data_IF_433103861927
#
_entry.id   IF_433103861927
#
_cell.length_a   1.000
_cell.length_b   1.000
_cell.length_c   1.000
_cell.angle_alpha   90.00
_cell.angle_beta   90.00
_cell.angle_gamma   90.00
#
_symmetry.space_group_name_H-M   'P 1'
#
loop_
_entity.id
_entity.type
_entity.pdbx_description
1 polymer ?
#
# COMPACT_ATOMS: atom_id res chain seq x y z
N UNK A 1 -40.93 47.28 7.63
CA UNK A 1 -39.25 47.08 7.74
C UNK A 1 -39.79 47.73 9.75
N UNK A 2 -38.65 47.62 10.62
CA UNK A 2 -38.29 47.83 12.03
C UNK A 2 -38.98 49.27 12.46
N UNK A 3 -38.26 49.81 11.85
CA UNK A 3 -38.60 51.67 11.40
C UNK A 3 -40.35 51.91 11.40
N UNK A 4 -41.37 50.93 11.14
CA UNK A 4 -42.86 50.99 10.65
C UNK A 4 -43.29 50.47 12.01
N UNK A 5 -42.45 49.50 12.53
CA UNK A 5 -42.84 49.41 13.78
C UNK A 5 -42.62 50.24 15.03
N UNK A 6 -41.33 50.84 14.89
CA UNK A 6 -41.04 51.70 16.06
C UNK A 6 -41.95 53.20 16.21
N UNK A 7 -42.35 53.45 14.87
CA UNK A 7 -43.27 54.47 14.69
C UNK A 7 -44.69 54.03 15.05
N UNK A 8 -45.01 52.82 14.81
CA UNK A 8 -46.59 52.52 15.05
C UNK A 8 -46.71 52.12 17.16
N UNK A 9 -45.59 51.82 17.72
CA UNK A 9 -45.40 52.05 18.98
C UNK A 9 -45.73 53.69 19.63
N UNK A 10 -45.08 54.06 18.97
CA UNK A 10 -45.55 56.13 18.89
C UNK A 10 -46.80 56.30 18.97
N UNK A 11 -47.50 57.50 20.25
CA UNK A 11 -48.81 58.24 20.32
C UNK A 11 -49.02 58.76 18.59
N UNK A 12 -50.28 58.66 18.00
CA UNK A 12 -50.95 59.03 16.81
C UNK A 12 -50.06 60.54 16.61
N UNK A 13 -49.77 61.25 17.23
CA UNK A 13 -49.41 62.92 17.12
C UNK A 13 -48.40 62.95 16.39
N UNK A 14 -47.15 61.75 17.60
CA UNK A 14 -45.61 61.88 17.31
C UNK A 14 -45.42 61.02 15.83
N UNK A 15 -46.54 60.19 15.21
CA UNK A 15 -46.09 59.57 13.57
C UNK A 15 -45.35 59.65 12.34
N UNK A 16 -45.87 60.90 12.61
CA UNK A 16 -45.48 61.75 11.23
C UNK A 16 -44.39 63.02 11.58
N UNK A 17 -43.69 63.10 10.36
CA UNK A 17 -42.32 64.14 10.34
C UNK A 17 -41.32 63.63 9.80
N UNK A 18 -40.60 64.15 9.10
CA UNK A 18 -39.10 63.99 8.85
C UNK A 18 -37.57 63.58 9.99
N UNK A 19 -38.21 63.97 10.74
CA UNK A 19 -37.30 63.97 11.83
C UNK A 19 -37.63 63.42 12.99
N UNK A 20 -38.93 62.97 12.59
CA UNK A 20 -39.16 61.40 13.55
C UNK A 20 -39.05 60.45 12.94
N UNK A 21 -39.42 60.35 11.71
CA UNK A 21 -38.92 59.21 10.55
C UNK A 21 -37.51 58.89 10.41
N UNK A 22 -36.59 59.93 10.90
CA UNK A 22 -35.42 59.79 10.59
C UNK A 22 -34.29 59.00 11.88
N UNK A 23 -35.19 59.76 12.93
CA UNK A 23 -34.93 58.88 14.41
C UNK A 23 -34.83 57.25 14.21
N UNK A 24 -36.70 57.18 14.14
CA UNK A 24 -36.80 55.87 14.50
C UNK A 24 -36.10 55.17 13.22
N UNK A 25 -35.87 55.48 11.57
CA UNK A 25 -35.14 55.29 11.13
C UNK A 25 -33.66 54.66 11.89
N UNK A 26 -33.00 55.39 12.29
CA UNK A 26 -31.47 55.10 13.09
C UNK A 26 -31.81 53.92 14.44
N UNK A 27 -32.87 54.12 15.21
CA UNK A 27 -33.32 53.15 16.04
C UNK A 27 -33.60 51.68 15.20
N UNK A 28 -34.35 51.89 14.62
CA UNK A 28 -35.00 50.70 13.72
C UNK A 28 -33.26 49.62 12.66
N UNK A 29 -32.90 50.64 12.46
CA UNK A 29 -31.28 49.81 12.22
C UNK A 29 -30.60 49.30 13.08
N UNK A 30 -30.65 50.04 14.56
CA UNK A 30 -30.10 49.25 15.95
C UNK A 30 -30.47 48.28 16.11
N UNK A 31 -31.84 48.42 16.34
CA UNK A 31 -32.39 47.14 16.73
C UNK A 31 -32.64 45.87 15.57
N UNK A 32 -32.78 45.85 14.54
CA UNK A 32 -32.04 45.25 13.60
C UNK A 32 -30.89 44.39 13.68
N UNK A 33 -29.70 45.10 14.25
CA UNK A 33 -28.63 44.57 14.42
C UNK A 33 -28.22 44.29 15.65
N UNK A 34 -29.14 44.92 16.39
CA UNK A 34 -29.03 44.07 17.84
C UNK A 34 -29.89 42.35 18.44
N UNK A 35 -30.71 42.15 16.75
CA UNK A 35 -31.55 41.07 16.43
C UNK A 35 -30.88 40.08 15.73
N UNK A 36 -30.02 40.87 15.01
CA UNK A 36 -28.92 39.86 14.12
C UNK A 36 -27.89 39.20 15.11
N UNK A 37 -27.12 40.50 16.02
CA UNK A 37 -26.46 39.97 16.76
C UNK A 37 -27.01 38.90 18.39
N UNK A 38 -28.17 38.84 18.31
CA UNK A 38 -29.28 38.00 19.39
C UNK A 38 -29.11 37.05 18.76
N UNK A 39 -29.27 36.09 17.51
CA UNK A 39 -29.31 35.16 16.76
C UNK A 39 -27.93 34.37 16.56
N UNK A 40 -27.19 35.65 16.20
CA UNK A 40 -26.06 35.11 15.90
C UNK A 40 -25.41 34.81 17.69
N UNK A 41 -25.45 35.14 18.79
CA UNK A 41 -25.27 34.64 20.05
C UNK A 41 -25.83 33.13 20.43
N UNK A 42 -27.11 33.30 19.59
CA UNK A 42 -27.76 32.20 20.32
C UNK A 42 -27.50 30.91 19.11
N UNK A 43 -27.22 31.24 18.21
CA UNK A 43 -26.44 30.20 17.27
C UNK A 43 -24.51 29.73 17.77
N UNK A 44 -24.54 30.50 18.40
CA UNK A 44 -22.78 30.43 19.03
C UNK A 44 -22.75 29.12 19.70
N UNK A 45 -23.71 28.84 20.35
CA UNK A 45 -23.84 27.67 21.41
C UNK A 45 -24.19 26.67 20.84
N UNK A 46 -24.30 26.48 19.79
CA UNK A 46 -25.01 25.26 18.86
C UNK A 46 -23.97 24.72 18.03
N UNK A 47 -22.91 23.34 17.89
CA UNK A 47 -22.54 23.38 17.11
C UNK A 47 -22.59 23.55 15.58
N UNK A 48 -23.40 22.45 15.25
CA UNK A 48 -24.05 22.67 13.72
C UNK A 48 -24.56 23.95 13.67
N UNK A 49 -24.95 24.80 14.17
CA UNK A 49 -25.68 26.31 13.92
C UNK A 49 -24.44 27.61 13.92
N UNK A 50 -23.34 27.53 14.74
CA UNK A 50 -22.42 28.40 14.38
C UNK A 50 -21.99 28.99 13.63
N UNK A 51 -22.05 30.19 13.21
CA UNK A 51 -21.17 30.69 11.68
C UNK A 51 -19.77 30.99 11.60
N UNK A 52 -19.57 30.35 12.88
CA UNK A 52 -17.80 30.47 13.15
C UNK A 52 -16.71 29.62 13.70
N UNK A 53 -15.93 29.37 12.55
CA UNK A 53 -15.27 28.33 13.08
C UNK A 53 -14.17 28.18 14.29
N UNK A 54 -14.05 29.80 14.38
CA UNK A 54 -13.59 29.79 15.96
C UNK A 54 -14.60 29.26 17.42
N UNK A 55 -15.93 29.76 16.88
CA UNK A 55 -16.82 29.19 17.80
C UNK A 55 -16.79 27.73 17.69
N UNK A 56 -16.87 27.56 16.77
CA UNK A 56 -16.88 25.91 16.29
C UNK A 56 -15.86 25.01 17.15
N UNK A 57 -14.90 25.41 16.90
CA UNK A 57 -13.35 25.36 17.44
C UNK A 57 -13.20 25.10 18.87
N UNK A 58 -13.75 26.27 19.65
CA UNK A 58 -13.81 26.36 21.12
C UNK A 58 -15.28 25.52 21.66
N UNK A 59 -16.07 24.90 21.33
CA UNK A 59 -17.15 23.86 21.29
C UNK A 59 -16.57 22.46 21.21
N UNK A 60 -15.79 21.98 20.34
CA UNK A 60 -14.82 21.01 20.08
C UNK A 60 -14.24 20.76 20.79
N UNK A 61 -13.70 21.47 21.37
CA UNK A 61 -12.30 21.84 22.58
C UNK A 61 -12.76 21.12 23.48
N UNK A 62 -14.42 21.27 24.02
CA UNK A 62 -15.34 21.00 24.91
C UNK A 62 -14.69 19.15 24.95
N UNK A 63 -14.48 18.69 23.87
CA UNK A 63 -13.92 16.86 23.59
C UNK A 63 -12.86 16.60 23.27
N UNK A 64 -11.66 17.54 23.97
CA UNK A 64 -11.11 17.29 23.13
C UNK A 64 -10.71 17.14 21.20
N UNK A 65 -11.09 17.80 20.47
CA UNK A 65 -11.35 17.90 19.39
C UNK A 65 -10.78 18.75 18.95
N UNK A 66 -9.14 19.41 18.39
CA UNK A 66 -8.49 20.40 17.62
C UNK A 66 -8.99 20.41 16.19
N UNK A 67 -8.76 21.42 15.35
CA UNK A 67 -8.96 21.67 14.29
C UNK A 67 -7.50 21.43 13.59
N UNK A 68 -7.32 20.28 12.50
CA UNK A 68 -6.13 19.86 11.87
C UNK A 68 -5.20 21.34 10.88
N UNK A 69 -4.26 21.42 10.44
CA UNK A 69 -3.46 22.54 10.10
C UNK A 69 -4.23 22.03 8.40
N UNK A 70 -4.87 21.48 7.84
CA UNK A 70 -5.65 20.82 6.50
C UNK A 70 -6.34 21.92 6.15
N UNK A 71 -7.67 21.53 7.62
CA UNK A 71 -8.48 21.60 7.40
C UNK A 71 -8.83 23.43 6.37
N UNK A 72 -9.72 23.36 5.33
CA UNK A 72 -10.05 24.87 4.85
C UNK A 72 -10.65 25.79 5.31
N UNK A 73 -12.05 24.98 6.02
CA UNK A 73 -13.32 25.96 6.26
C UNK A 73 -14.19 25.06 7.51
N UNK A 74 -15.13 25.92 7.51
CA UNK A 74 -15.89 24.82 8.88
C UNK A 74 -16.98 24.06 8.28
N UNK A 75 -16.98 23.35 7.39
CA UNK A 75 -17.72 22.75 6.75
C UNK A 75 -17.01 21.15 7.01
N UNK A 76 -15.98 21.31 6.13
CA UNK A 76 -14.95 20.31 6.39
C UNK A 76 -14.57 20.01 8.14
N UNK A 77 -14.15 20.78 8.93
CA UNK A 77 -13.66 20.64 10.07
C UNK A 77 -15.22 20.37 11.07
N UNK A 78 -16.83 20.40 10.62
CA UNK A 78 -17.78 19.58 11.46
C UNK A 78 -18.00 18.41 10.95
N UNK A 79 -17.33 18.11 9.68
CA UNK A 79 -17.24 16.63 9.14
C UNK A 79 -16.31 15.89 9.69
N UNK A 80 -15.06 16.09 10.43
CA UNK A 80 -14.20 15.56 11.37
C UNK A 80 -14.64 15.60 12.66
N UNK A 81 -15.33 16.25 13.58
CA UNK A 81 -15.55 16.61 14.82
C UNK A 81 -16.78 15.38 15.18
N UNK A 82 -17.95 15.76 13.76
CA UNK A 82 -18.76 14.47 13.64
C UNK A 82 -18.47 13.29 13.73
N UNK A 83 -17.56 12.86 13.04
CA UNK A 83 -17.29 11.55 12.60
C UNK A 83 -16.47 11.14 14.02
N UNK A 84 -15.46 11.93 14.08
CA UNK A 84 -14.70 11.19 16.11
C UNK A 84 -16.10 11.23 16.71
N UNK A 85 -16.79 12.17 17.36
CA UNK A 85 -17.60 11.86 18.18
C UNK A 85 -18.76 10.85 18.29
N UNK A 86 -19.24 10.75 17.03
CA UNK A 86 -19.64 9.20 16.27
C UNK A 86 -18.97 8.28 16.52
N UNK A 87 -17.89 8.20 16.58
CA UNK A 87 -17.04 6.61 16.54
C UNK A 87 -16.41 6.63 18.02
N UNK A 88 -16.07 7.71 18.61
CA UNK A 88 -15.70 7.51 20.10
C UNK A 88 -17.17 7.23 21.03
N UNK A 89 -17.89 7.79 21.14
CA UNK A 89 -19.53 8.21 21.83
C UNK A 89 -20.33 7.02 21.92
N UNK A 90 -20.65 6.69 20.22
CA UNK A 90 -21.30 6.23 20.20
C UNK A 90 -21.64 4.74 20.02
N UNK A 91 -19.87 4.49 19.36
CA UNK A 91 -19.34 2.87 18.74
C UNK A 91 -18.43 2.26 19.98
N UNK A 92 -17.97 3.76 20.60
CA UNK A 92 -16.93 2.88 21.69
C UNK A 92 -15.75 2.44 20.98
N UNK A 93 -15.33 3.72 21.00
CA UNK A 93 -13.32 4.19 20.12
C UNK A 93 -12.86 2.74 20.12
N UNK A 94 -12.22 2.42 19.32
CA UNK A 94 -10.72 1.57 18.99
C UNK A 94 -11.40 -0.13 18.30
N UNK A 95 -12.70 0.27 18.30
CA UNK A 95 -13.38 -1.29 17.62
C UNK A 95 -13.45 -0.75 16.20
N UNK A 96 -13.49 -2.23 15.84
CA UNK A 96 -13.72 -2.43 13.91
C UNK A 96 -15.17 -1.63 13.31
N UNK A 97 -15.72 -1.54 14.07
CA UNK A 97 -17.21 -0.75 13.77
C UNK A 97 -17.21 0.67 13.60
N UNK A 98 -16.36 1.18 15.17
CA UNK A 98 -16.08 2.68 15.06
C UNK A 98 -15.38 3.08 14.22
N UNK A 99 -14.33 2.44 13.71
CA UNK A 99 -13.40 3.05 12.36
C UNK A 99 -13.84 3.13 11.52
N UNK A 100 -14.88 1.64 10.94
CA UNK A 100 -15.79 1.87 9.64
C UNK A 100 -16.67 3.18 10.14
N UNK A 101 -17.42 3.17 10.64
CA UNK A 101 -18.48 4.83 10.67
C UNK A 101 -17.58 5.45 10.59
N UNK A 102 -16.27 5.68 11.16
CA UNK A 102 -15.43 7.36 11.21
C UNK A 102 -14.72 7.30 10.08
N UNK A 103 -14.44 6.30 9.10
CA UNK A 103 -13.42 6.84 7.23
C UNK A 103 -15.24 6.75 6.68
N UNK A 104 -16.37 6.51 6.90
CA UNK A 104 -17.55 6.70 5.98
C UNK A 104 -17.90 8.13 6.52
N UNK A 105 -18.38 8.21 7.59
CA UNK A 105 -18.91 9.71 7.56
C UNK A 105 -18.07 10.54 7.29
N UNK A 106 -16.49 10.56 7.96
CA UNK A 106 -15.98 11.86 7.50
C UNK A 106 -15.65 11.81 5.70
N UNK A 107 -15.40 10.71 5.28
CA UNK A 107 -15.35 10.82 3.77
C UNK A 107 -16.67 11.70 3.27
N UNK A 108 -17.71 11.17 3.47
CA UNK A 108 -18.95 11.52 2.91
C UNK A 108 -19.01 13.51 3.42
N UNK A 109 -18.87 13.96 4.65
CA UNK A 109 -18.59 15.05 4.92
C UNK A 109 -17.88 15.72 4.83
N UNK A 110 -16.90 15.48 3.94
CA UNK A 110 -15.74 16.37 4.12
C UNK A 110 -15.80 16.65 2.00
N UNK A 111 -16.36 15.30 1.68
CA UNK A 111 -16.52 15.57 0.05
C UNK A 111 -17.36 16.26 -0.13
N UNK A 112 -18.78 16.25 0.49
CA UNK A 112 -19.81 17.10 0.60
C UNK A 112 -19.45 18.88 0.97
N UNK A 113 -18.76 18.92 2.12
CA UNK A 113 -18.37 20.69 2.24
C UNK A 113 -17.25 20.85 1.15
N UNK A 114 -16.16 20.31 0.98
CA UNK A 114 -15.31 20.30 -0.22
C UNK A 114 -15.77 20.72 -1.42
N UNK A 115 -16.83 20.13 -2.14
CA UNK A 115 -18.21 20.27 -3.09
C UNK A 115 -17.29 19.43 -4.21
N UNK A 116 -16.05 18.21 -3.92
CA UNK A 116 -15.56 17.22 -4.27
C UNK A 116 -16.07 15.71 -4.77
N UNK A 117 -16.07 14.79 -5.18
CA UNK A 117 -16.37 13.37 -5.08
C UNK A 117 -14.93 12.77 -5.58
N UNK A 118 -14.47 11.85 -4.68
CA UNK A 118 -13.21 10.88 -5.35
C UNK A 118 -13.93 9.62 -4.54
N UNK A 119 -13.81 9.04 -3.30
CA UNK A 119 -14.51 8.17 -2.97
C UNK A 119 -15.80 7.63 -3.01
N UNK A 120 -16.28 6.73 -3.59
CA UNK A 120 -17.91 6.15 -3.42
C UNK A 120 -18.11 5.68 -2.18
N UNK A 121 -19.67 6.30 -2.42
CA UNK A 121 -19.80 6.38 -0.38
C UNK A 121 -19.65 4.32 -0.30
N UNK A 122 -19.37 4.35 0.85
CA UNK A 122 -19.07 3.34 1.33
C UNK A 122 -20.43 2.72 2.32
N UNK A 123 -21.25 2.14 1.91
CA UNK A 123 -22.63 1.39 2.20
C UNK A 123 -22.33 -0.25 2.86
N UNK A 124 -21.03 -0.92 2.18
CA UNK A 124 -20.92 -2.13 2.81
C UNK A 124 -19.41 -2.29 2.77
N UNK A 125 -18.37 -2.39 3.54
CA UNK A 125 -17.17 -2.98 3.51
C UNK A 125 -17.00 -4.39 3.34
N UNK A 126 -15.85 -4.59 2.45
CA UNK A 126 -15.83 -5.40 1.41
C UNK A 126 -14.48 -6.66 1.87
N UNK A 127 -14.57 -7.75 2.21
CA UNK A 127 -13.99 -8.82 2.21
C UNK A 127 -12.78 -9.27 0.95
N UNK A 128 -13.08 -8.81 -0.09
CA UNK A 128 -11.91 -8.49 -1.56
C UNK A 128 -11.88 -6.94 -1.85
N UNK A 129 -10.81 -7.41 -2.55
CA UNK A 129 -10.02 -6.39 -3.27
C UNK A 129 -10.87 -5.34 -4.25
N UNK A 130 -12.28 -5.46 -4.47
CA UNK A 130 -13.17 -5.07 -5.49
C UNK A 130 -13.61 -3.72 -4.46
N UNK A 131 -13.88 -3.49 -2.95
CA UNK A 131 -14.66 -2.88 -2.34
C UNK A 131 -13.69 -1.90 -1.44
N UNK A 132 -14.43 -1.30 -0.35
CA UNK A 132 -13.39 -0.74 0.88
C UNK A 132 -13.45 -1.93 1.82
N UNK A 133 -11.90 -1.88 2.13
CA UNK A 133 -11.53 -2.73 3.08
C UNK A 133 -11.02 -2.27 4.27
N UNK A 134 -10.88 -2.77 5.32
CA UNK A 134 -10.37 -2.58 6.70
C UNK A 134 -9.99 -4.15 6.78
N UNK A 135 -8.32 -3.92 6.79
CA UNK A 135 -7.58 -4.84 7.18
C UNK A 135 -6.54 -4.91 8.56
N UNK A 136 -7.27 -6.10 9.25
CA UNK A 136 -5.93 -6.23 10.11
C UNK A 136 -4.48 -6.55 9.48
N UNK A 137 -3.36 -6.49 10.29
CA UNK A 137 -2.05 -7.02 9.73
C UNK A 137 -2.16 -7.01 8.17
N UNK A 138 -2.14 -6.33 7.59
CA UNK A 138 -2.06 -6.29 6.35
C UNK A 138 -0.54 -6.94 6.19
N UNK A 139 -1.02 -8.21 4.98
CA UNK A 139 0.14 -8.32 4.26
C UNK A 139 1.13 -7.98 3.67
N UNK A 140 2.66 -7.73 3.68
CA UNK A 140 3.63 -6.80 3.41
C UNK A 140 4.47 -7.91 2.78
N UNK A 141 4.39 -7.40 1.14
CA UNK A 141 5.64 -7.93 0.61
C UNK A 141 7.15 -8.01 0.62
N UNK A 142 8.09 -8.42 1.53
CA UNK A 142 9.14 -8.22 1.79
C UNK A 142 10.40 -8.88 0.44
N UNK A 143 11.55 -8.53 0.38
CA UNK A 143 12.38 -9.27 -0.66
C UNK A 143 13.49 -8.85 -0.09
N UNK A 144 14.74 -9.86 0.15
CA UNK A 144 15.84 -9.69 0.36
C UNK A 144 16.86 -10.09 -1.07
N UNK A 145 18.12 -9.05 -1.02
CA UNK A 145 19.06 -10.07 -2.12
C UNK A 145 20.29 -9.73 -1.31
N UNK A 146 21.50 -10.88 -1.65
CA UNK A 146 22.65 -10.25 -1.26
C UNK A 146 23.47 -9.11 -1.83
N UNK A 147 23.74 -8.56 -1.44
CA UNK A 147 25.39 -7.79 -1.93
C UNK A 147 26.51 -8.17 -1.68
N UNK A 148 27.53 -7.96 -2.20
CA UNK A 148 28.14 -6.72 -3.17
C UNK A 148 28.87 -7.00 -4.45
N UNK A 149 28.82 -8.49 -4.54
CA UNK A 149 30.09 -8.40 -5.72
C UNK A 149 28.85 -9.33 -7.28
N UNK A 150 27.60 -9.24 -7.59
CA UNK A 150 27.30 -9.58 -8.74
C UNK A 150 26.70 -10.70 -8.79
N UNK A 151 26.37 -11.45 -7.96
CA UNK A 151 25.54 -12.71 -7.91
C UNK A 151 25.77 -13.63 -6.27
N UNK A 152 25.02 -15.00 -6.50
CA UNK A 152 25.72 -15.75 -5.26
C UNK A 152 26.68 -16.61 -5.48
N UNK A 153 27.47 -17.04 -4.21
CA UNK A 153 28.64 -17.70 -4.49
C UNK A 153 28.73 -19.19 -3.74
N UNK A 154 28.71 -20.02 -3.91
CA UNK A 154 28.74 -21.39 -3.82
C UNK A 154 29.14 -20.62 -1.68
N UNK A 155 28.16 -21.21 -0.99
CA UNK A 155 28.34 -21.31 0.34
C UNK A 155 27.92 -19.80 0.68
N UNK A 156 27.68 -18.94 0.44
CA UNK A 156 27.07 -17.41 0.34
C UNK A 156 25.94 -18.49 1.45
N UNK A 157 25.77 -17.09 2.72
CA UNK A 157 24.67 -17.19 3.78
C UNK A 157 23.92 -15.62 3.51
N UNK A 158 22.86 -15.67 3.57
CA UNK A 158 22.06 -14.38 3.32
C UNK A 158 21.03 -14.63 4.69
N UNK A 159 21.54 -13.65 5.41
CA UNK A 159 20.20 -13.13 6.61
C UNK A 159 19.08 -12.37 6.29
N UNK A 160 17.92 -13.18 6.64
CA UNK A 160 16.66 -12.28 6.60
C UNK A 160 15.60 -12.61 7.39
N UNK A 161 14.87 -11.58 7.83
CA UNK A 161 14.39 -11.36 8.96
C UNK A 161 12.86 -11.14 8.66
N UNK A 162 11.89 -12.63 9.08
CA UNK A 162 10.42 -12.26 9.25
C UNK A 162 9.93 -11.57 10.53
N UNK A 163 9.73 -10.59 10.42
CA UNK A 163 8.96 -9.39 11.54
C UNK A 163 7.59 -9.78 12.05
N UNK A 164 6.96 -10.51 10.74
CA UNK A 164 5.87 -10.76 10.80
C UNK A 164 5.28 -11.70 12.08
N UNK A 165 3.84 -11.92 12.23
CA UNK A 165 3.15 -12.22 13.13
C UNK A 165 3.06 -13.45 13.21
N UNK A 166 3.63 -14.19 12.42
CA UNK A 166 3.71 -15.71 11.62
C UNK A 166 4.40 -16.25 11.05
N UNK A 167 5.21 -17.74 10.97
CA UNK A 167 5.91 -17.99 9.99
C UNK A 167 5.42 -17.62 8.35
N UNK A 168 6.11 -17.14 7.71
CA UNK A 168 5.94 -16.70 6.77
C UNK A 168 6.41 -17.85 5.11
N UNK A 169 5.56 -18.05 4.39
CA UNK A 169 5.94 -18.76 3.33
C UNK A 169 7.09 -17.59 2.05
N UNK A 170 8.20 -18.30 1.25
CA UNK A 170 8.90 -17.78 0.71
C UNK A 170 8.89 -18.28 -0.34
N UNK A 171 9.44 -17.40 -1.69
CA UNK A 171 10.04 -17.77 -3.09
C UNK A 171 11.30 -17.31 -3.26
N UNK A 172 11.72 -18.17 -3.92
CA UNK A 172 13.26 -17.91 -4.29
C UNK A 172 13.19 -18.04 -6.34
N UNK A 173 13.63 -16.84 -6.78
CA UNK A 173 14.43 -16.50 -7.77
C UNK A 173 15.12 -16.41 -8.22
N UNK A 174 16.68 -17.53 -8.58
CA UNK A 174 17.53 -17.86 -9.32
C UNK A 174 17.43 -17.07 -10.79
N UNK A 175 18.63 -16.28 -11.07
CA UNK A 175 19.10 -15.88 -12.69
C UNK A 175 20.36 -16.05 -12.58
N UNK A 176 20.49 -16.85 -13.91
CA UNK A 176 21.89 -16.95 -14.67
C UNK A 176 22.60 -16.04 -14.83
N UNK A 177 23.56 -15.72 -15.16
CA UNK A 177 25.02 -14.33 -14.57
C UNK A 177 25.95 -14.44 -15.50
N UNK A 178 26.39 -15.95 -15.92
CA UNK A 178 27.76 -15.52 -16.00
C UNK A 178 27.55 -17.26 -17.40
N UNK A 179 28.80 -17.06 -18.42
CA UNK A 179 28.26 -17.99 -19.77
C UNK A 179 28.12 -19.44 -19.21
N UNK A 180 29.30 -19.63 -17.76
CA UNK A 180 28.90 -21.17 -17.64
C UNK A 180 27.64 -21.09 -16.66
N UNK A 181 26.71 -22.13 -17.09
CA UNK A 181 25.89 -22.64 -16.07
C UNK A 181 25.82 -23.19 -14.81
N UNK A 182 24.65 -22.67 -14.02
CA UNK A 182 25.09 -22.91 -12.61
C UNK A 182 24.04 -24.50 -12.80
N UNK A 183 24.50 -25.25 -12.12
CA UNK A 183 23.79 -26.90 -12.28
C UNK A 183 23.65 -27.38 -10.51
N UNK A 184 22.60 -27.93 -10.36
CA UNK A 184 22.03 -28.41 -8.94
C UNK A 184 22.08 -27.48 -8.19
N UNK A 185 21.49 -26.25 -8.28
CA UNK A 185 21.58 -25.20 -7.04
C UNK A 185 20.89 -25.45 -6.07
N UNK A 186 21.04 -25.78 -4.91
CA UNK A 186 20.47 -25.75 -3.71
C UNK A 186 20.48 -24.48 -2.24
N UNK A 187 19.09 -24.06 -2.24
CA UNK A 187 19.00 -23.08 -1.49
C UNK A 187 18.06 -23.86 0.13
N UNK A 188 18.86 -23.79 1.48
CA UNK A 188 18.44 -24.18 2.69
C UNK A 188 18.09 -22.92 3.55
N UNK A 189 16.90 -23.62 4.09
CA UNK A 189 17.11 -22.39 5.43
C UNK A 189 17.23 -23.49 6.58
N UNK A 190 18.54 -22.69 7.10
CA UNK A 190 19.41 -23.35 8.01
C UNK A 190 18.34 -23.23 9.47
N UNK A 191 17.97 -22.08 9.65
CA UNK A 191 16.59 -21.77 10.44
C UNK A 191 16.09 -22.52 10.81
N UNK A 192 15.32 -23.37 9.44
CA UNK A 192 14.17 -24.45 9.66
C UNK A 192 14.53 -25.87 9.26
N UNK A 193 15.40 -25.97 8.85
CA UNK A 193 16.05 -27.45 8.43
C UNK A 193 15.60 -27.47 6.71
N UNK A 194 14.31 -26.11 6.25
CA UNK A 194 14.09 -26.92 4.98
C UNK A 194 14.77 -26.00 3.94
N UNK A 195 15.22 -27.67 2.36
CA UNK A 195 15.90 -27.32 1.83
C UNK A 195 15.22 -27.93 0.17
N UNK A 196 15.56 -26.78 -0.61
CA UNK A 196 14.93 -26.84 -2.12
C UNK A 196 16.38 -27.10 -2.88
N UNK A 197 16.46 -28.37 -3.74
CA UNK A 197 17.43 -28.66 -4.86
C UNK A 197 16.29 -28.75 -6.14
N UNK A 198 17.09 -27.70 -7.03
CA UNK A 198 16.41 -27.78 -8.57
C UNK A 198 17.65 -29.32 -9.47
N UNK A 199 17.24 -29.94 -9.72
CA UNK A 199 17.95 -31.17 -10.46
C UNK A 199 18.12 -30.48 -12.22
N UNK A 200 19.01 -29.58 -12.43
CA UNK A 200 18.97 -28.96 -13.69
C UNK A 200 20.20 -27.52 -13.47
N UNK A 201 19.86 -27.08 -14.82
CA UNK A 201 20.83 -26.28 -14.89
C UNK A 201 20.55 -24.80 -15.54
N UNK A 202 20.78 -23.93 -15.17
CA UNK A 202 20.20 -22.47 -15.15
C UNK A 202 21.37 -21.90 -16.00
N UNK A 203 21.51 -21.74 -17.02
CA UNK A 203 21.85 -20.78 -18.27
C UNK A 203 22.03 -19.23 -18.06
N UNK A 204 23.02 -18.40 -18.68
CA UNK A 204 23.06 -16.91 -18.77
C UNK A 204 21.74 -16.69 -19.22
N UNK A 205 21.00 -15.89 -18.13
CA UNK A 205 19.61 -14.76 -18.27
C UNK A 205 18.47 -15.88 -18.22
N UNK A 206 18.38 -17.27 -17.94
CA UNK A 206 17.45 -17.80 -17.91
C UNK A 206 16.63 -17.19 -16.25
N UNK A 207 15.63 -17.30 -15.78
CA UNK A 207 15.19 -17.16 -14.64
C UNK A 207 14.57 -18.60 -14.25
N UNK A 208 14.65 -18.73 -13.23
CA UNK A 208 14.24 -20.21 -12.28
C UNK A 208 13.36 -19.55 -11.06
N UNK A 209 11.99 -19.76 -10.86
CA UNK A 209 11.55 -19.22 -10.15
C UNK A 209 10.90 -20.67 -9.04
N UNK A 210 11.42 -20.78 -7.67
CA UNK A 210 10.74 -21.38 -6.87
C UNK A 210 9.79 -20.85 -5.89
N UNK A 211 8.43 -21.16 -6.25
CA UNK A 211 7.38 -20.19 -4.92
C UNK A 211 5.90 -21.38 -5.26
N UNK A 212 5.44 -21.46 -3.44
CA UNK A 212 4.48 -21.85 -3.23
C UNK A 212 3.42 -21.71 -4.57
N UNK A 213 2.61 -22.87 -4.66
CA UNK A 213 1.68 -23.16 -6.10
C UNK A 213 0.58 -22.31 -5.30
N UNK A 214 -0.15 -21.36 -6.69
CA UNK A 214 -0.98 -20.71 -6.54
C UNK A 214 -2.33 -21.25 -6.05
N UNK A 215 -2.92 -23.00 -6.59
CA UNK A 215 -3.73 -23.79 -6.68
C UNK A 215 -3.79 -24.31 -5.19
N UNK A 216 -2.15 -24.69 -4.66
CA UNK A 216 -2.19 -24.80 -3.31
C UNK A 216 -0.73 -24.03 -2.39
N UNK A 217 -1.12 -23.51 -1.74
CA UNK A 217 0.21 -22.67 -0.92
C UNK A 217 1.46 -23.92 0.07
N UNK A 218 0.61 -24.71 -0.13
CA UNK A 218 1.31 -25.97 0.92
C UNK A 218 2.39 -26.63 0.04
N UNK A 219 2.24 -26.44 -1.27
CA UNK A 219 3.08 -27.31 -2.28
C UNK A 219 3.56 -26.28 -3.22
N UNK A 220 5.35 -26.43 -3.32
CA UNK A 220 6.10 -25.94 -4.07
C UNK A 220 5.81 -25.97 -5.84
N UNK A 221 6.30 -25.13 -6.82
CA UNK A 221 6.39 -24.82 -8.25
C UNK A 221 7.08 -24.61 -8.60
N UNK A 222 8.16 -24.96 -9.69
CA UNK A 222 9.19 -24.77 -10.06
C UNK A 222 8.57 -24.14 -11.84
N UNK A 223 9.09 -22.81 -11.84
CA UNK A 223 8.98 -22.86 -13.27
C UNK A 223 10.38 -22.00 -13.38
N UNK A 224 10.58 -22.44 -14.75
CA UNK A 224 12.40 -22.06 -15.90
C UNK A 224 11.36 -21.38 -16.83
N UNK A 225 11.95 -19.93 -17.24
CA UNK A 225 11.51 -19.02 -18.22
C UNK A 225 9.93 -19.12 -18.87
N UNK A 226 9.09 -19.38 -17.76
CA UNK A 226 7.25 -19.83 -18.12
C UNK A 226 7.22 -20.93 -18.54
N UNK A 227 8.10 -22.45 -17.84
CA UNK A 227 7.64 -23.08 -18.65
C UNK A 227 7.95 -24.12 -16.78
N UNK A 228 6.92 -25.57 -16.84
CA UNK A 228 6.61 -26.35 -15.21
C UNK A 228 8.00 -27.14 -15.44
N UNK A 229 8.77 -26.93 -14.37
CA UNK A 229 9.75 -27.75 -14.10
C UNK A 229 9.47 -28.32 -12.69
N UNK A 230 8.68 -28.49 -12.17
CA UNK A 230 8.30 -28.58 -11.08
C UNK A 230 8.67 -30.32 -10.39
N UNK A 231 8.89 -31.31 -11.83
CA UNK A 231 8.96 -32.87 -11.72
C UNK A 231 10.71 -32.63 -11.18
N UNK A 232 11.88 -31.57 -11.56
CA UNK A 232 13.11 -31.75 -10.94
C UNK A 232 13.26 -30.66 -9.78
N UNK A 233 12.37 -31.08 -8.58
CA UNK A 233 12.52 -30.05 -7.60
C UNK A 233 13.10 -31.56 -6.69
N UNK A 234 13.96 -31.18 -5.52
CA UNK A 234 13.89 -32.01 -4.43
C UNK A 234 13.89 -31.47 -3.34
N UNK A 235 12.79 -31.58 -2.17
CA UNK A 235 12.68 -30.80 -0.96
C UNK A 235 12.89 -31.77 0.04
N UNK A 236 13.74 -30.91 1.38
CA UNK A 236 14.31 -31.91 2.43
C UNK A 236 13.21 -30.55 3.34
N UNK A 237 12.59 -30.96 4.59
CA UNK A 237 11.94 -30.23 5.32
C UNK A 237 13.00 -30.46 7.03
N UNK A 238 13.97 -31.29 7.01
CA UNK A 238 14.76 -31.22 8.38
C UNK A 238 15.84 -31.84 7.91
N UNK A 239 16.81 -30.78 7.19
CA UNK A 239 18.05 -30.93 6.69
C UNK A 239 18.87 -30.57 8.08
N UNK A 240 19.84 -31.25 8.19
CA UNK A 240 20.86 -31.15 8.94
C UNK A 240 22.49 -30.77 8.36
N UNK A 241 23.25 -30.00 8.17
CA UNK A 241 24.44 -29.81 8.06
C UNK A 241 25.31 -30.84 8.54
N UNK A 242 26.08 -31.17 7.74
CA UNK A 242 27.57 -31.91 8.56
C UNK A 242 27.22 -33.67 7.83
N UNK A 243 28.03 -34.87 8.41
CA UNK A 243 28.51 -35.79 8.13
C UNK A 243 27.36 -36.76 7.97
N UNK A 244 26.68 -36.22 8.42
CA UNK A 244 24.95 -37.69 8.56
C UNK A 244 24.89 -37.22 6.29
N UNK A 245 24.85 -36.37 5.99
CA UNK A 245 24.70 -36.00 4.78
C UNK A 245 23.29 -35.74 4.62
N UNK A 246 22.36 -35.67 3.41
CA UNK A 246 21.02 -34.64 3.69
C UNK A 246 19.99 -35.36 3.82
N UNK A 247 19.88 -36.88 4.23
CA UNK A 247 19.04 -37.77 4.82
C UNK A 247 18.12 -37.90 3.77
N UNK A 248 16.66 -38.44 3.83
CA UNK A 248 15.57 -39.05 3.01
C UNK A 248 14.85 -37.53 2.45
N UNK A 249 14.83 -37.18 0.69
CA UNK A 249 13.80 -36.38 0.47
C UNK A 249 12.64 -36.11 1.25
N UNK A 250 11.90 -35.10 1.11
CA UNK A 250 10.48 -35.38 1.63
C UNK A 250 9.70 -36.55 0.13
N UNK A 251 8.79 -36.99 0.69
CA UNK A 251 7.76 -37.48 -0.54
C UNK A 251 6.98 -36.34 -1.25
N UNK A 252 6.37 -34.78 -0.66
CA UNK A 252 5.67 -34.28 -0.80
C UNK A 252 7.23 -33.35 -1.25
N UNK A 253 6.70 -32.09 -2.64
CA UNK A 253 6.87 -30.78 -2.46
C UNK A 253 6.92 -29.80 -1.55
N UNK A 254 6.60 -29.83 -0.12
CA UNK A 254 6.31 -29.04 0.53
C UNK A 254 6.80 -27.44 0.84
N UNK A 255 6.03 -26.46 1.10
CA UNK A 255 6.08 -25.23 1.05
C UNK A 255 6.94 -24.57 2.17
N UNK A 256 8.20 -24.22 2.15
CA UNK A 256 8.51 -23.59 3.75
C UNK A 256 8.56 -22.82 4.07
N UNK A 257 8.64 -22.69 5.55
CA UNK A 257 8.19 -21.08 5.56
C UNK A 257 9.15 -20.33 6.59
N UNK A 258 9.42 -19.39 6.28
CA UNK A 258 10.85 -18.33 7.42
C UNK A 258 9.99 -18.30 8.59
N UNK A 259 10.52 -18.76 9.65
CA UNK A 259 10.39 -18.76 11.11
C UNK A 259 10.24 -17.03 11.58
N UNK A 260 9.72 -17.03 12.78
CA UNK A 260 9.46 -15.55 13.01
C UNK A 260 11.24 -15.08 13.52
N UNK A 261 11.44 -14.25 13.20
CA UNK A 261 12.78 -13.31 13.63
C UNK A 261 14.07 -13.89 12.09
N UNK A 262 15.40 -13.99 12.89
CA UNK A 262 16.04 -14.08 11.95
C UNK A 262 16.23 -15.43 11.04
N UNK A 263 16.01 -15.60 10.11
CA UNK A 263 16.77 -17.05 9.15
C UNK A 263 17.53 -16.89 8.61
N UNK A 264 18.92 -17.74 8.57
CA UNK A 264 19.77 -17.94 7.63
C UNK A 264 19.65 -18.60 6.22
N UNK A 265 19.43 -18.27 5.34
CA UNK A 265 19.42 -19.26 4.23
C UNK A 265 20.90 -19.20 3.91
N UNK A 266 21.06 -20.43 2.99
CA UNK A 266 22.28 -20.74 2.65
C UNK A 266 22.35 -21.53 1.32
N UNK A 267 23.20 -21.09 0.15
CA UNK A 267 23.61 -21.36 -1.16
C UNK A 267 24.36 -22.61 -0.98
N UNK A 268 24.05 -23.56 -1.72
CA UNK A 268 25.30 -24.51 -2.01
C UNK A 268 24.85 -25.33 -3.70
N UNK A 269 25.35 -25.71 -4.72
CA UNK A 269 25.31 -26.33 -5.83
C UNK A 269 25.75 -27.94 -5.13
N UNK A 270 24.86 -28.85 -5.35
CA UNK A 270 25.32 -30.16 -4.93
C UNK A 270 25.38 -30.73 -6.39
N UNK A 271 26.43 -32.13 -6.18
CA UNK A 271 26.83 -33.05 -7.43
C UNK A 271 25.84 -33.91 -6.96
N UNK A 272 24.66 -33.95 -8.21
CA UNK A 272 24.29 -35.00 -8.45
C UNK A 272 24.49 -35.96 -9.57
N UNK A 273 24.91 -37.38 -9.72
CA UNK A 273 25.43 -38.36 -10.59
C UNK A 273 24.78 -38.54 -11.88
N UNK A 274 23.57 -37.58 -12.10
CA UNK A 274 22.64 -38.05 -12.66
C UNK A 274 22.70 -36.75 -13.60
N UNK A 275 23.57 -35.24 -13.08
CA UNK A 275 23.87 -33.99 -13.78
C UNK A 275 25.04 -33.89 -14.16
N UNK A 276 25.12 -32.63 -15.20
CA UNK A 276 26.66 -32.36 -15.22
C UNK A 276 26.71 -31.34 -14.82
N UNK A 277 28.21 -30.94 -14.12
CA UNK A 277 28.78 -29.99 -12.99
C UNK A 277 30.19 -30.46 -12.40
N UNK A 278 30.61 -31.86 -12.50
CA UNK A 278 31.20 -31.72 -11.29
C UNK A 278 32.34 -31.27 -10.84
N UNK A 279 32.65 -30.81 -11.63
CA UNK A 279 34.28 -29.30 -11.02
C UNK A 279 33.88 -28.10 -10.09
N UNK A 280 32.31 -28.07 -10.50
CA UNK A 280 32.19 -27.04 -9.44
C UNK A 280 31.33 -27.22 -8.18
N UNK A 281 31.11 -28.76 -7.68
CA UNK A 281 30.37 -28.96 -6.69
C UNK A 281 31.24 -29.32 -5.78
N UNK A 282 29.84 -29.22 -4.30
CA UNK A 282 30.43 -29.88 -3.00
C UNK A 282 29.59 -31.55 -3.03
N UNK A 283 30.89 -32.34 -2.87
CA UNK A 283 30.53 -33.73 -3.32
C UNK A 283 30.01 -34.44 -1.71
N UNK A 284 30.30 -33.30 -0.68
CA UNK A 284 29.44 -33.57 0.91
C UNK A 284 29.21 -32.76 1.44
N UNK A 285 27.93 -32.88 2.09
CA UNK A 285 26.97 -31.93 2.90
C UNK A 285 27.95 -30.95 4.03
N UNK A 286 28.41 -29.78 3.31
CA UNK A 286 29.01 -28.63 3.75
C UNK A 286 28.41 -28.58 5.72
N UNK A 287 29.41 -28.62 6.47
CA UNK A 287 28.89 -28.32 7.59
C UNK A 287 29.38 -26.39 7.92
N UNK A 288 28.62 -26.15 9.06
CA UNK A 288 28.95 -24.90 9.26
C UNK A 288 29.87 -23.89 9.47
N UNK A 289 31.59 -24.92 9.35
CA UNK A 289 32.82 -24.37 9.02
C UNK A 289 33.51 -24.35 7.97
N UNK A 290 32.95 -25.19 7.33
CA UNK A 290 33.02 -25.31 5.86
C UNK A 290 33.28 -23.15 5.29
N UNK A 291 34.09 -23.06 4.39
CA UNK A 291 33.76 -21.51 3.80
C UNK A 291 34.57 -21.69 2.58
N UNK A 292 34.52 -20.98 1.58
CA UNK A 292 35.13 -20.79 0.15
C UNK A 292 36.74 -20.08 0.91
N UNK A 293 38.09 -20.38 0.26
CA UNK A 293 39.22 -19.98 0.79
C UNK A 293 39.20 -18.41 -0.30
N UNK A 294 39.91 -17.93 1.09
CA UNK A 294 40.00 -16.02 0.44
C UNK A 294 41.23 -16.04 1.35
N UNK A 295 42.45 -15.34 0.60
CA UNK A 295 43.31 -15.00 0.76
C UNK A 295 43.90 -14.15 1.24
N UNK A 296 44.59 -14.99 2.86
CA UNK A 296 45.51 -13.66 4.05
C UNK A 296 43.67 -14.32 4.77
N UNK A 297 42.92 -14.50 4.71
CA UNK A 297 41.42 -14.43 5.85
C UNK A 297 40.84 -15.92 6.04
N UNK A 298 41.14 -17.17 5.22
CA UNK A 298 41.29 -18.56 5.52
C UNK A 298 41.83 -19.47 5.96
N UNK A 299 42.10 -20.48 7.08
CA UNK A 299 42.49 -21.38 7.17
C UNK A 299 42.50 -22.69 5.87
N UNK A 300 43.93 -23.03 6.00
CA UNK A 300 43.28 -24.07 4.77
C UNK A 300 42.74 -25.47 4.97
N UNK A 301 42.85 -25.51 6.40
CA UNK A 301 41.87 -26.71 6.64
C UNK A 301 40.83 -27.38 6.66
N UNK A 302 40.05 -25.54 6.53
CA UNK A 302 38.56 -26.31 6.44
C UNK A 302 38.29 -24.78 5.30
N UNK A 303 38.46 -25.04 3.71
CA UNK A 303 38.11 -24.02 3.35
C UNK A 303 38.45 -24.41 1.79
N UNK A 304 37.18 -24.50 0.66
CA UNK A 304 37.33 -24.97 -0.46
C UNK A 304 38.23 -24.00 -1.35
N UNK A 305 38.20 -24.24 -2.57
CA UNK A 305 38.71 -23.54 -3.91
C UNK A 305 37.93 -22.38 -4.33
N UNK A 306 37.91 -21.00 -4.04
CA UNK A 306 37.43 -19.78 -4.33
C UNK A 306 36.42 -20.24 -5.73
N UNK A 307 35.38 -19.95 -5.61
CA UNK A 307 34.31 -20.43 -6.82
C UNK A 307 33.52 -18.81 -7.04
N UNK A 308 33.77 -18.77 -8.58
CA UNK A 308 32.94 -17.45 -8.62
C UNK A 308 31.34 -17.63 -8.45
N UNK A 309 30.38 -16.20 -8.30
CA UNK A 309 28.94 -16.59 -8.65
C UNK A 309 28.84 -16.62 -10.10
N UNK A 310 27.79 -17.90 -10.13
CA UNK A 310 27.10 -18.03 -11.44
C UNK A 310 25.86 -17.59 -11.97
N UNK A 311 24.98 -17.38 -10.62
CA UNK A 311 23.70 -17.29 -10.48
C UNK A 311 23.50 -15.93 -9.36
N UNK A 312 22.87 -15.33 -9.81
CA UNK A 312 22.06 -14.13 -8.76
C UNK A 312 20.99 -14.56 -7.93
N UNK A 313 20.64 -14.86 -7.05
CA UNK A 313 19.01 -15.06 -6.14
C UNK A 313 18.39 -13.87 -5.77
N UNK A 314 17.32 -13.67 -5.46
CA UNK A 314 16.41 -13.08 -4.97
C UNK A 314 15.28 -14.02 -4.14
N UNK A 315 15.49 -13.68 -2.76
CA UNK A 315 14.48 -14.52 -1.81
C UNK A 315 13.24 -13.44 -1.59
N UNK A 316 11.78 -13.59 -1.54
CA UNK A 316 10.71 -12.86 -1.30
C UNK A 316 10.00 -13.58 -0.39
N UNK A 317 9.22 -13.09 0.49
CA UNK A 317 7.87 -13.45 1.24
C UNK A 317 7.14 -12.48 1.51
N UNK A 318 5.86 -13.10 2.24
CA UNK A 318 4.69 -12.23 2.73
C UNK A 318 4.51 -12.09 4.02
N UNK A 319 5.12 -11.20 4.73
CA UNK A 319 4.78 -11.10 6.00
C UNK A 319 3.20 -10.41 6.65
N UNK A 320 2.45 -11.21 7.46
CA UNK A 320 1.50 -10.57 7.90
C UNK A 320 2.79 -9.26 9.32
N UNK A 321 1.84 -8.08 8.88
CA UNK A 321 2.51 -6.99 9.58
C UNK A 321 1.81 -7.21 11.83
N UNK A 322 2.57 -7.47 12.52
CA UNK A 322 2.14 -6.99 13.67
C UNK A 322 1.39 -5.87 13.98
N UNK A 323 0.34 -5.69 14.76
CA UNK A 323 -0.62 -4.56 15.27
C UNK A 323 -0.47 -3.61 14.39
N UNK A 324 -1.07 -3.35 12.75
CA UNK A 324 -0.85 -2.80 12.02
C UNK A 324 -2.67 -2.74 11.29
N UNK A 325 -3.25 -1.97 11.01
CA UNK A 325 -4.69 -1.79 10.62
C UNK A 325 -4.26 -0.98 9.28
N UNK A 326 -5.14 -1.55 8.17
CA UNK A 326 -4.92 -0.77 6.66
C UNK A 326 -6.16 -0.53 5.99
N UNK A 327 -6.75 0.72 5.63
CA UNK A 327 -7.93 1.29 5.11
C UNK A 327 -7.48 1.30 3.93
N UNK A 328 -8.18 0.31 3.38
CA UNK A 328 -8.03 0.79 1.94
C UNK A 328 -9.45 1.35 1.24
N UNK A 329 -9.56 1.93 0.44
CA UNK A 329 -10.42 2.80 -0.21
C UNK A 329 -10.50 3.06 -1.80
N UNK A 330 -11.26 2.40 -2.74
CA UNK A 330 -11.04 2.99 -3.87
C UNK A 330 -11.34 4.47 -4.46
N UNK A 331 -10.21 4.89 -4.55
CA UNK A 331 -10.47 6.32 -5.46
C UNK A 331 -10.93 6.17 -6.65
N UNK A 332 -12.18 6.37 -7.38
CA UNK A 332 -12.58 7.05 -8.58
C UNK A 332 -12.11 7.87 -9.01
N UNK A 333 -12.60 8.17 -10.09
CA UNK A 333 -12.33 9.83 -11.08
C UNK A 333 -12.65 10.97 -10.25
N UNK A 334 -11.97 11.53 -9.92
CA UNK A 334 -12.10 12.91 -8.95
C UNK A 334 -13.32 13.92 -10.13
N UNK A 335 -14.38 14.26 -9.58
CA UNK A 335 -15.00 15.34 -9.70
C UNK A 335 -15.40 16.30 -9.01
N UNK A 336 -15.51 17.48 -9.70
CA UNK A 336 -15.23 18.75 -8.97
C UNK A 336 -16.63 19.75 -9.88
N UNK A 337 -16.35 20.49 -9.64
CA UNK A 337 -17.43 22.22 -10.16
C UNK A 337 -16.26 22.48 -11.06
N UNK A 338 -16.97 22.56 -12.56
CA UNK A 338 -15.14 23.39 -13.76
C UNK A 338 -15.37 24.29 -13.03
N UNK A 339 -13.80 24.93 -13.99
CA UNK A 339 -12.69 25.65 -13.94
C UNK A 339 -12.19 25.39 -12.35
N UNK A 340 -12.68 24.30 -11.35
CA UNK A 340 -11.89 23.84 -9.95
C UNK A 340 -11.38 22.67 -9.84
N UNK A 341 -10.22 22.52 -10.94
CA UNK A 341 -8.92 21.36 -10.91
C UNK A 341 -8.67 21.55 -10.12
N UNK A 342 -7.73 22.24 -10.11
CA UNK A 342 -6.73 22.45 -9.05
C UNK A 342 -6.75 22.77 -7.73
N UNK A 343 -7.93 23.50 -7.13
CA UNK A 343 -8.34 23.28 -6.22
C UNK A 343 -9.06 21.66 -5.23
N UNK A 344 -9.72 21.18 -6.59
CA UNK A 344 -10.28 19.63 -6.57
C UNK A 344 -8.81 18.63 -6.23
N UNK A 345 -7.48 18.65 -6.36
CA UNK A 345 -6.57 17.68 -6.17
C UNK A 345 -5.91 18.39 -5.02
N UNK A 346 -6.09 19.57 -4.89
CA UNK A 346 -5.62 20.02 -2.99
C UNK A 346 -7.14 19.36 -2.03
N UNK A 347 -8.05 19.31 -2.40
CA UNK A 347 -9.30 19.11 -1.35
C UNK A 347 -8.91 17.47 -0.99
N UNK A 348 -8.40 16.50 -2.40
CA UNK A 348 -8.40 15.26 -2.24
C UNK A 348 -7.22 14.88 -1.22
N UNK A 349 -5.84 15.95 -1.63
CA UNK A 349 -5.09 15.90 -0.64
C UNK A 349 -5.39 15.95 0.88
N UNK A 350 -5.85 16.83 1.15
CA UNK A 350 -6.62 16.88 2.21
C UNK A 350 -7.48 16.03 2.99
N UNK A 351 -8.49 15.47 1.74
CA UNK A 351 -9.42 14.11 2.51
C UNK A 351 -8.03 12.91 2.91
N UNK A 352 -7.29 12.76 2.25
CA UNK A 352 -6.34 11.35 2.69
C UNK A 352 -5.44 12.24 3.80
N UNK A 353 -4.66 12.89 4.01
CA UNK A 353 -4.60 13.64 5.33
C UNK A 353 -5.37 13.42 6.58
N UNK A 354 -6.35 13.59 6.32
CA UNK A 354 -7.39 13.78 7.41
C UNK A 354 -7.71 12.37 7.49
N UNK A 355 -8.15 11.19 6.47
CA UNK A 355 -8.19 10.16 6.70
C UNK A 355 -7.20 9.33 7.63
N UNK A 356 -6.20 9.42 7.43
CA UNK A 356 -4.77 9.08 8.19
C UNK A 356 -5.02 9.38 9.53
N UNK A 357 -4.74 10.97 9.37
CA UNK A 357 -4.60 11.79 10.71
C UNK A 357 -6.32 11.03 12.09
N UNK A 358 -7.20 10.86 11.17
CA UNK A 358 -8.64 10.47 11.90
C UNK A 358 -8.54 8.90 12.24
N UNK A 359 -8.13 8.38 11.22
CA UNK A 359 -7.59 6.58 11.88
C UNK A 359 -6.83 6.32 12.79
N UNK A 360 -5.87 7.12 12.69
CA UNK A 360 -4.48 7.20 13.92
C UNK A 360 -5.07 7.39 14.91
N UNK A 361 -5.90 8.09 15.55
CA UNK A 361 -6.33 8.92 16.40
C UNK A 361 -7.16 8.54 17.20
N UNK A 362 -7.65 7.22 16.52
CA UNK A 362 -9.20 6.51 16.85
C UNK A 362 -8.59 5.56 16.82
N UNK A 363 -7.38 5.01 15.91
CA UNK A 363 -7.12 3.62 16.23
C UNK A 363 -6.24 3.01 17.89
N UNK A 364 -6.01 2.36 18.38
CA UNK A 364 -5.60 1.89 19.98
C UNK A 364 -3.99 1.81 19.73
N UNK A 365 -3.83 2.38 21.11
CA UNK A 365 -2.53 2.89 21.18
C UNK A 365 -1.48 1.30 20.81
N UNK A 366 -0.15 1.89 20.45
CA UNK A 366 0.38 1.24 19.49
C UNK A 366 0.10 0.50 18.55
N UNK A 367 -1.01 0.49 18.27
CA UNK A 367 -1.48 -0.17 16.29
C UNK A 367 -1.06 1.27 15.64
N UNK A 368 0.10 0.63 14.44
CA UNK A 368 -0.06 1.76 13.60
C UNK A 368 -1.48 1.45 12.54
N UNK A 369 -1.39 3.08 11.98
CA UNK A 369 -2.82 2.67 11.26
C UNK A 369 -2.15 3.27 9.42
N UNK A 370 -3.28 2.92 8.98
CA UNK A 370 -2.41 3.77 7.23
C UNK A 370 -3.88 3.20 6.64
N UNK A 371 -3.72 4.82 5.57
CA UNK A 371 -5.52 4.91 4.95
C UNK A 371 -4.62 4.81 3.05
N UNK A 372 -5.15 3.97 2.86
CA UNK A 372 -4.91 3.74 1.09
C UNK A 372 -5.79 4.04 0.40
N UNK A 373 -5.76 5.18 -0.32
CA UNK A 373 -6.90 5.91 -1.41
C UNK A 373 -6.04 4.76 -2.52
N UNK A 374 -6.50 3.88 -2.83
CA UNK A 374 -6.09 2.76 -4.15
C UNK A 374 -6.58 3.45 -5.52
N UNK A 375 -5.45 3.48 -6.50
CA UNK A 375 -6.03 4.86 -7.85
C UNK A 375 -6.70 3.60 -8.48
N UNK A 376 -7.88 4.09 -9.39
CA UNK A 376 -8.46 3.29 -10.34
C UNK A 376 -7.14 2.71 -11.42
N UNK A 377 -7.24 1.07 -11.16
CA UNK A 377 -6.39 1.15 -12.62
C UNK A 377 -7.47 0.08 -13.13
N UNK A 378 -7.37 0.01 -14.75
CA UNK A 378 -8.37 -0.46 -15.51
C UNK A 378 -7.12 -1.07 -16.27
N UNK A 379 -6.85 -2.64 -15.59
CA UNK A 379 -6.19 -3.46 -16.23
C UNK A 379 -6.81 -4.48 -17.31
N UNK A 380 -6.32 -3.58 -18.31
CA UNK A 380 -6.97 -4.52 -20.03
C UNK A 380 -6.01 -5.64 -19.81
N UNK A 381 -6.39 -7.05 -19.93
CA UNK A 381 -5.12 -8.29 -19.73
C UNK A 381 -5.22 -8.33 -21.72
N UNK A 382 -3.86 -7.55 -22.44
CA UNK A 382 -3.50 -7.99 -23.17
C UNK A 382 -2.67 -8.93 -23.16
N UNK A 383 -3.37 -10.08 -24.12
CA UNK A 383 -1.91 -11.21 -24.50
C UNK A 383 -0.78 -10.65 -25.34
N UNK A 384 -0.65 -9.29 -24.77
CA UNK A 384 1.13 -8.84 -25.76
C UNK A 384 2.31 -9.22 -25.27
N UNK A 385 2.80 -9.98 -25.34
CA UNK A 385 4.35 -10.48 -25.03
C UNK A 385 5.21 -8.85 -24.89
N UNK A 386 5.87 -8.33 -24.43
CA UNK A 386 6.67 -7.69 -23.94
C UNK A 386 7.82 -7.94 -24.67
N UNK A 387 8.49 -7.43 -25.81
CA UNK A 387 9.65 -8.32 -26.79
C UNK A 387 10.48 -7.40 -26.32
N UNK A 388 10.60 -6.42 -25.74
CA UNK A 388 11.72 -5.02 -25.19
C UNK A 388 11.14 -3.80 -24.48
N UNK A 389 12.09 -3.11 -23.70
CA UNK A 389 11.80 -2.14 -22.71
C UNK A 389 13.16 -1.54 -23.17
N UNK A 390 13.18 -0.51 -23.76
CA UNK A 390 14.04 0.78 -23.60
C UNK A 390 13.47 1.69 -23.03
N UNK A 391 14.11 2.56 -22.42
CA UNK A 391 14.12 3.44 -21.06
C UNK A 391 13.04 5.03 -21.70
N UNK A 392 11.97 4.71 -21.78
CA UNK A 392 11.00 6.03 -21.85
C UNK A 392 10.04 5.40 -20.82
N UNK A 393 10.22 6.35 -19.69
CA UNK A 393 9.52 6.20 -18.57
C UNK A 393 8.59 7.47 -18.63
N UNK A 394 6.82 7.34 -19.47
CA UNK A 394 6.00 8.38 -19.18
C UNK A 394 5.60 8.14 -17.81
N UNK A 395 5.71 9.20 -16.49
CA UNK A 395 4.86 9.21 -15.59
C UNK A 395 3.85 10.37 -16.28
N UNK A 396 2.52 9.80 -16.41
CA UNK A 396 1.18 10.39 -16.42
C UNK A 396 0.42 10.43 -15.31
N UNK A 397 0.95 11.29 -14.50
CA UNK A 397 -0.14 11.65 -13.53
C UNK A 397 -0.81 13.16 -14.11
N UNK A 398 -1.84 13.24 -14.52
CA UNK A 398 -2.36 14.37 -15.04
C UNK A 398 -4.44 14.13 -15.34
N UNK A 399 -4.96 15.28 -15.33
CA UNK A 399 -6.73 14.89 -15.54
C UNK A 399 -6.74 14.65 -16.62
N UNK A 400 -7.33 13.56 -16.59
CA UNK A 400 -8.51 13.20 -18.10
C UNK A 400 -9.78 14.07 -17.92
N UNK A 401 -9.25 15.10 -17.88
CA UNK A 401 -10.73 15.71 -18.20
C UNK A 401 -10.46 17.40 -18.73
N UNK A 402 -10.76 17.50 -20.08
CA UNK A 402 -10.00 18.76 -20.84
C UNK A 402 -10.29 20.07 -20.94
N UNK A 403 -8.96 20.84 -21.40
CA UNK A 403 -9.32 22.04 -21.82
C UNK A 403 -8.01 22.41 -22.77
N UNK A 404 -7.08 21.82 -22.98
CA UNK A 404 -6.28 21.84 -24.34
C UNK A 404 -5.79 20.68 -24.96
N UNK A 405 -6.10 19.89 -26.21
CA UNK A 405 -5.07 19.11 -26.71
C UNK A 405 -3.94 19.24 -26.55
N UNK A 406 -3.45 18.22 -26.05
CA UNK A 406 -1.37 18.09 -25.76
C UNK A 406 -1.30 18.16 -27.11
N UNK A 407 -0.37 18.89 -27.56
CA UNK A 407 0.07 18.51 -28.72
C UNK A 407 1.26 17.33 -28.92
N UNK A 408 0.55 16.32 -29.17
CA UNK A 408 0.76 15.17 -28.97
C UNK A 408 0.90 14.65 -30.38
N UNK A 409 2.41 14.88 -30.84
CA UNK A 409 3.03 13.91 -32.03
C UNK A 409 3.20 12.56 -31.35
N UNK A 410 1.79 12.23 -32.37
CA UNK A 410 1.54 10.51 -32.27
C UNK A 410 1.14 10.49 -33.21
N UNK A 411 1.81 10.25 -34.53
CA UNK A 411 2.48 9.29 -35.69
C UNK A 411 1.50 7.68 -35.54
N UNK A 412 0.40 7.56 -35.47
CA UNK A 412 0.14 6.33 -35.58
C UNK A 412 0.08 5.78 -36.71
N UNK A 413 0.78 4.44 -37.30
CA UNK A 413 0.92 4.15 -38.44
C UNK A 413 -0.43 3.66 -37.99
N UNK A 414 -1.73 4.10 -39.18
CA UNK A 414 -3.05 3.64 -39.47
C UNK A 414 -2.41 2.44 -40.87
N UNK A 415 -2.38 1.31 -40.39
CA UNK A 415 -2.59 0.24 -41.27
C UNK A 415 -3.85 0.74 -42.42
N UNK A 416 -3.17 1.43 -43.21
CA UNK A 416 -4.82 1.84 -45.00
C UNK A 416 -5.14 0.77 -44.77
N UNK A 417 -7.14 1.10 -44.47
CA UNK A 417 -8.01 -0.39 -44.69
C UNK A 417 -8.66 -0.40 -46.16
N UNK A 418 -7.57 0.57 -47.22
CA UNK A 418 -7.98 0.84 -48.62
C UNK A 418 -6.90 0.43 -49.12
N UNK A 419 -6.54 -0.57 -49.55
CA UNK A 419 -5.61 -1.43 -50.88
C UNK A 419 -5.63 -2.56 -51.05
N UNK A 420 -6.87 -3.23 -51.42
CA UNK A 420 -7.33 -5.00 -52.21
C UNK A 420 -8.25 -4.74 -53.12
N UNK A 421 -7.30 -4.39 -54.21
CA UNK A 421 -7.92 -4.15 -55.20
C UNK A 421 -7.45 -5.27 -55.93
N UNK A 422 -8.04 -6.40 -56.32
CA UNK A 422 -7.16 -7.87 -57.15
C UNK A 422 -6.14 -7.17 -58.40
N UNK A 423 -5.03 -7.85 -58.42
CA UNK A 423 -4.74 -9.10 -59.64
C UNK A 423 -3.37 -9.78 -59.31
#
# INVERSE_FOLDING_TARGET
MRTDAVLEHLPTLYREGEVIGSFAGTWGVQLDGLDEAGVSVQRAHWFDSTPDLDEAVALAALLDIPPEPFHAGLGEFRAWVHAIVRARLQLGAVTREALRALVSDYAEGFQQAAGIRTVARIDAWAADERGPQLLDNPPRIRDARLPDSGGWEPLAHLEVENRGLDPAPWAVVLRGISEAPEHSPLVVNRTTGHAVLFRGSLALGQRLTIAPSAADRALLRADLDGNDVTDRLTVWTDLTAGAGGPGDPATTLAAGALARGTNVLWFLPLATYDSPGLGRYLLAMADDTLTQARFDTTAFDRSLFAQPALVSARVAWVEAQPATLEVRLHAATLTSQPGGAEDAVLARGRLEAGLDTAVDRTAGAGIAADVVLRAFTERQPGEAHLVGIWPRTFRAAGPTGADSLPDSGATFDVTDFDDSVLS
#
